data_IF_300280065854
#
_entry.id   IF_300280065854
#
_cell.length_a   1.000
_cell.length_b   1.000
_cell.length_c   1.000
_cell.angle_alpha   90.00
_cell.angle_beta   90.00
_cell.angle_gamma   90.00
#
_symmetry.space_group_name_H-M   'P 1'
#
loop_
_entity.id
_entity.type
_entity.pdbx_description
1 polymer ?
#
# COMPACT_ATOMS: atom_id res chain seq x y z
N UNK A 1 -12.99 7.89 -14.85
CA UNK A 1 -13.83 7.62 -13.86
C UNK A 1 -14.44 6.83 -13.76
N UNK A 2 -14.16 5.81 -12.69
CA UNK A 2 -14.79 4.57 -12.97
C UNK A 2 -16.11 3.98 -12.99
N UNK A 3 -16.20 3.44 -14.03
CA UNK A 3 -17.78 3.14 -14.54
C UNK A 3 -18.59 1.25 -14.26
N UNK A 4 -19.68 1.42 -14.29
CA UNK A 4 -19.82 0.02 -14.23
C UNK A 4 -19.42 -0.84 -13.04
N UNK A 5 -18.99 -2.58 -13.07
CA UNK A 5 -18.51 -3.26 -12.32
C UNK A 5 -16.62 -2.60 -12.25
N UNK A 6 -16.31 -1.71 -12.49
CA UNK A 6 -14.81 -1.40 -12.29
C UNK A 6 -15.04 -0.35 -11.04
N UNK A 7 -14.36 -0.58 -10.13
CA UNK A 7 -13.82 0.16 -8.44
C UNK A 7 -12.55 0.16 -8.40
N UNK A 8 -11.87 0.95 -7.72
CA UNK A 8 -11.11 1.38 -7.04
C UNK A 8 -10.63 -0.04 -6.61
N UNK A 9 -11.41 -0.63 -6.34
CA UNK A 9 -10.62 -2.28 -5.61
C UNK A 9 -10.52 -2.98 -6.80
N UNK A 10 -11.34 -3.22 -7.35
CA UNK A 10 -11.07 -4.14 -8.56
C UNK A 10 -9.69 -3.97 -9.45
N UNK A 11 -9.79 -2.50 -9.27
CA UNK A 11 -8.30 -2.10 -9.80
C UNK A 11 -7.16 -2.61 -9.24
N UNK A 12 -7.35 -2.14 -7.86
CA UNK A 12 -5.87 -2.45 -7.11
C UNK A 12 -5.91 -3.92 -7.10
N UNK A 13 -6.87 -4.88 -6.84
CA UNK A 13 -6.80 -6.04 -6.75
C UNK A 13 -6.16 -6.72 -8.08
N UNK A 14 -6.98 -6.29 -8.92
CA UNK A 14 -6.04 -6.92 -10.37
C UNK A 14 -4.21 -6.45 -10.90
N UNK A 15 -4.25 -5.78 -10.03
CA UNK A 15 -2.72 -5.40 -9.87
C UNK A 15 -1.87 -5.67 -8.80
N UNK A 16 -2.39 -6.48 -8.07
CA UNK A 16 -1.39 -7.30 -7.18
C UNK A 16 -1.06 -8.57 -7.85
N UNK A 17 0.20 -8.84 -7.04
CA UNK A 17 1.39 -8.13 -6.35
C UNK A 17 2.47 -7.32 -7.75
N UNK A 18 2.03 -7.52 -9.07
CA UNK A 18 3.08 -7.54 -9.81
C UNK A 18 2.92 -5.94 -10.97
N UNK A 19 1.81 -5.64 -10.84
CA UNK A 19 1.69 -4.45 -11.48
C UNK A 19 1.22 -2.82 -10.49
N UNK A 20 1.84 -3.21 -9.74
CA UNK A 20 0.98 -2.00 -8.43
C UNK A 20 1.76 -1.08 -8.94
N UNK A 21 2.71 -0.77 -9.32
CA UNK A 21 3.48 0.51 -10.11
C UNK A 21 2.29 1.23 -11.36
N UNK A 22 1.77 0.21 -12.09
CA UNK A 22 1.12 0.76 -13.25
C UNK A 22 -0.44 1.54 -12.61
N UNK A 23 -0.70 1.21 -11.73
CA UNK A 23 -1.95 1.70 -11.02
C UNK A 23 -1.37 3.18 -9.97
N UNK A 24 -0.31 3.01 -9.73
CA UNK A 24 0.16 4.32 -8.49
C UNK A 24 -0.36 5.57 -9.55
N UNK A 25 -0.36 6.56 -8.70
CA UNK A 25 -0.64 7.53 -9.30
C UNK A 25 1.15 8.04 -9.65
N UNK A 26 1.76 8.75 -10.79
CA UNK A 26 2.62 9.48 -11.20
C UNK A 26 3.69 10.26 -10.20
N UNK A 27 2.65 11.13 -9.38
CA UNK A 27 2.99 11.91 -8.42
C UNK A 27 3.79 11.46 -7.35
N UNK A 28 3.43 9.89 -7.07
CA UNK A 28 3.67 9.07 -5.74
C UNK A 28 4.95 8.44 -6.16
N UNK A 29 5.08 8.10 -7.34
CA UNK A 29 6.45 7.90 -7.89
C UNK A 29 7.55 9.24 -8.07
N UNK A 30 7.30 10.22 -8.74
CA UNK A 30 7.70 11.30 -8.47
C UNK A 30 8.33 11.83 -7.32
N UNK A 31 8.04 11.86 -6.01
CA UNK A 31 7.73 13.10 -4.91
C UNK A 31 8.32 12.13 -3.70
N UNK A 32 7.80 10.70 -3.81
CA UNK A 32 8.40 9.87 -2.54
C UNK A 32 9.07 9.04 -2.24
N UNK A 33 9.72 8.76 -3.91
CA UNK A 33 10.59 7.23 -3.12
C UNK A 33 12.39 7.94 -3.50
N UNK A 34 13.05 7.56 -2.63
CA UNK A 34 14.32 7.43 -2.39
C UNK A 34 14.90 7.07 -3.48
N UNK A 35 16.21 6.91 -3.90
CA UNK A 35 16.54 6.16 -5.47
C UNK A 35 17.14 5.00 -4.31
N UNK A 36 16.47 3.49 -4.74
CA UNK A 36 16.78 2.16 -4.04
C UNK A 36 16.15 2.02 -2.91
N UNK A 37 14.67 2.91 -3.07
CA UNK A 37 13.31 2.36 -2.13
C UNK A 37 12.55 1.11 -2.97
N UNK A 38 12.47 -0.07 -2.27
CA UNK A 38 11.64 -0.97 -2.29
C UNK A 38 10.03 -0.74 -3.20
N UNK A 39 10.32 0.29 -4.10
CA UNK A 39 8.65 0.80 -3.74
C UNK A 39 7.35 -0.09 -4.33
N UNK A 40 7.53 -0.65 -5.36
CA UNK A 40 6.75 -2.42 -5.32
C UNK A 40 6.16 -2.62 -4.67
N UNK A 41 7.44 -3.14 -3.49
CA UNK A 41 6.78 -4.26 -2.57
C UNK A 41 6.39 -2.98 -1.19
N UNK A 42 6.96 -1.77 -1.20
CA UNK A 42 5.98 -1.42 -0.23
C UNK A 42 4.58 -0.81 -0.31
N UNK A 43 4.30 -0.26 -1.64
CA UNK A 43 2.65 -0.42 -2.24
C UNK A 43 2.09 -1.68 -2.07
N UNK A 44 2.58 -2.54 -2.54
CA UNK A 44 1.86 -4.23 -2.70
C UNK A 44 1.31 -4.23 -1.35
N UNK A 45 2.15 -4.37 -0.42
CA UNK A 45 2.14 -4.17 1.48
C UNK A 45 0.78 -3.52 1.68
N UNK A 46 1.04 -1.93 1.54
CA UNK A 46 0.09 -0.92 1.68
C UNK A 46 -1.31 -1.08 1.25
N UNK A 47 -1.28 -1.85 -0.20
CA UNK A 47 -2.82 -2.20 -0.81
C UNK A 47 -3.42 -3.09 -0.36
N UNK A 48 -2.43 -4.25 -0.36
CA UNK A 48 -2.84 -5.64 0.61
C UNK A 48 -3.70 -5.00 2.29
N UNK A 49 -3.40 -3.90 2.63
CA UNK A 49 -3.91 -3.77 4.15
C UNK A 49 -5.30 -2.63 3.48
N UNK A 50 -5.03 -1.66 2.20
CA UNK A 50 -6.51 -0.87 2.00
C UNK A 50 -7.83 -2.26 1.36
N UNK A 51 -7.41 -3.23 0.61
CA UNK A 51 -8.05 -4.08 0.07
C UNK A 51 -9.18 -4.60 1.12
N UNK A 52 -8.28 -4.73 2.55
CA UNK A 52 -9.11 -5.28 3.46
C UNK A 52 -9.26 -4.73 4.31
N UNK A 53 -9.16 -3.49 4.23
CA UNK A 53 -10.16 -2.51 4.82
C UNK A 53 -11.44 -1.62 3.75
N UNK A 54 -11.62 -2.37 2.54
CA UNK A 54 -12.57 -2.20 1.49
C UNK A 54 -13.69 -3.00 1.26
N UNK A 55 -13.47 -4.49 2.01
CA UNK A 55 -14.07 -5.48 1.58
C UNK A 55 -15.82 -5.12 1.66
N UNK A 56 -16.43 -5.32 0.84
CA UNK A 56 -17.75 -5.14 0.27
C UNK A 56 -18.92 -5.73 1.88
N UNK A 57 -18.93 -7.15 1.85
CA UNK A 57 -19.10 -6.99 3.39
C UNK A 57 -18.22 -6.24 4.41
N UNK A 58 -19.05 -5.57 5.45
CA UNK A 58 -18.38 -5.29 6.70
C UNK A 58 -17.86 -6.38 7.35
N UNK A 59 -18.53 -7.51 7.55
CA UNK A 59 -17.73 -8.87 7.91
C UNK A 59 -16.52 -9.32 8.30
N UNK A 60 -16.07 -9.15 6.23
CA UNK A 60 -15.03 -9.41 5.77
C UNK A 60 -13.90 -8.34 6.32
N UNK A 61 -14.46 -7.24 6.45
CA UNK A 61 -13.34 -5.61 6.32
C UNK A 61 -12.34 -6.36 7.58
N UNK A 62 -10.97 -6.25 7.58
CA UNK A 62 -10.25 -6.07 8.83
C UNK A 62 -10.34 -5.06 9.65
N UNK A 63 -10.05 -5.74 10.76
CA UNK A 63 -10.47 -4.75 11.96
C UNK A 63 -9.12 -3.85 12.28
N UNK A 64 -9.71 -3.05 12.73
CA UNK A 64 -9.19 -1.55 13.03
C UNK A 64 -7.35 -2.08 13.95
N UNK A 65 -7.68 -3.22 14.55
CA UNK A 65 -6.54 -3.28 15.29
C UNK A 65 -5.62 -3.80 15.07
N UNK A 66 -5.73 -4.67 13.74
CA UNK A 66 -4.91 -5.39 12.97
C UNK A 66 -4.80 -4.74 11.89
N UNK A 67 -5.12 -3.23 11.05
CA UNK A 67 -4.92 -2.49 10.45
C UNK A 67 -3.82 -1.77 10.55
N UNK A 68 -3.74 -1.20 12.14
CA UNK A 68 -2.95 -0.47 12.82
C UNK A 68 -1.41 -1.36 12.95
N UNK A 69 -1.32 -2.31 13.59
CA UNK A 69 -0.40 -3.40 13.26
C UNK A 69 0.12 -3.31 12.09
N UNK A 70 -0.63 -3.97 11.17
CA UNK A 70 0.43 -3.76 9.76
C UNK A 70 0.81 -2.69 9.57
N UNK A 71 0.44 -1.33 9.33
CA UNK A 71 0.59 -0.19 8.78
C UNK A 71 2.04 0.23 9.83
N UNK A 72 1.91 -0.22 11.01
CA UNK A 72 2.89 0.01 12.13
C UNK A 72 4.05 -0.73 10.91
N UNK A 73 3.94 -2.25 10.93
CA UNK A 73 5.40 -3.18 10.62
C UNK A 73 5.57 -2.54 9.23
N UNK A 74 5.06 -2.33 7.94
CA UNK A 74 5.32 -1.29 6.97
C UNK A 74 5.98 -0.12 7.28
N UNK A 75 5.59 0.71 8.24
CA UNK A 75 6.24 1.60 8.11
C UNK A 75 7.69 1.43 9.18
N UNK A 76 7.83 0.54 9.66
CA UNK A 76 8.89 -0.29 10.10
C UNK A 76 10.01 -1.20 9.45
N UNK A 77 9.42 -1.10 8.26
CA UNK A 77 10.12 -2.00 7.65
C UNK A 77 10.52 -1.57 6.23
N UNK A 78 9.68 -0.24 5.67
CA UNK A 78 10.60 0.10 4.37
C UNK A 78 11.03 2.02 5.11
N UNK A 79 10.58 2.38 6.57
CA UNK A 79 11.16 3.71 6.13
C UNK A 79 11.34 4.40 7.74
N UNK A 80 12.14 3.22 8.65
CA UNK A 80 13.33 3.31 9.48
C UNK A 80 14.26 3.30 8.62
N UNK A 81 15.18 4.56 8.69
CA UNK A 81 16.24 4.91 8.50
C UNK A 81 16.91 4.60 10.00
N UNK A 82 17.93 3.95 10.05
CA UNK A 82 18.71 3.28 11.17
C UNK A 82 19.09 4.70 11.99
N UNK A 83 18.21 4.32 13.59
CA UNK A 83 18.41 5.41 14.34
C UNK A 83 20.42 5.82 14.81
N UNK A 84 21.06 5.98 14.03
CA UNK A 84 22.31 5.63 14.25
C UNK A 84 23.60 6.18 13.58
N UNK A 85 23.77 7.48 13.53
CA UNK A 85 25.22 7.83 13.15
C UNK A 85 24.74 9.77 12.84
N UNK A 86 24.94 10.13 14.11
CA UNK A 86 25.41 11.39 14.16
C UNK A 86 26.42 11.11 15.05
N UNK A 87 27.35 11.99 14.14
CA UNK A 87 28.57 11.64 14.52
C UNK A 87 29.00 13.18 15.49
#
# INVERSE_FOLDING_TARGET
MFGGDFTIRSCIRSALPGQVLDVADESILHSGLRIGFPAAECLTKVLEVGLGCSEESPANRLEMSEVVKELISIKERFFKARRGARH
#
